data_IF_081438844067
#
_entry.id   IF_081438844067
#
_cell.length_a   1.000
_cell.length_b   1.000
_cell.length_c   1.000
_cell.angle_alpha   90.00
_cell.angle_beta   90.00
_cell.angle_gamma   90.00
#
_symmetry.space_group_name_H-M   'P 1'
#
loop_
_entity.id
_entity.type
_entity.pdbx_description
1 polymer ?
#
# COMPACT_ATOMS: atom_id res chain seq x y z
N UNK A 1 3.47 14.12 -17.75
CA UNK A 1 3.03 13.21 -16.70
C UNK A 1 3.00 11.64 -17.48
N UNK A 2 3.16 10.90 -16.72
CA UNK A 2 3.51 9.22 -16.81
C UNK A 2 2.25 9.32 -15.77
N UNK A 3 1.04 8.49 -17.25
CA UNK A 3 -0.15 7.77 -16.94
C UNK A 3 0.38 6.03 -16.31
N UNK A 4 -0.52 6.18 -15.35
CA UNK A 4 0.01 4.63 -14.09
C UNK A 4 -1.17 4.28 -15.09
N UNK A 5 -0.72 2.72 -14.85
CA UNK A 5 -1.74 1.50 -15.99
C UNK A 5 -2.63 1.15 -14.88
N UNK A 6 -3.69 0.12 -15.44
CA UNK A 6 -4.75 -0.35 -14.71
C UNK A 6 -4.42 -1.55 -13.93
N UNK A 7 -3.51 -1.81 -13.21
CA UNK A 7 -3.09 -3.21 -13.09
C UNK A 7 -3.66 -3.49 -11.89
N UNK A 8 -3.38 -4.26 -10.84
CA UNK A 8 -3.38 -5.08 -9.37
C UNK A 8 -1.95 -4.90 -9.12
N UNK A 9 -1.14 -5.68 -10.10
CA UNK A 9 0.17 -5.75 -9.78
C UNK A 9 1.11 -4.33 -9.28
N UNK A 10 0.65 -4.61 -7.99
CA UNK A 10 1.79 -3.40 -6.93
C UNK A 10 3.06 -3.64 -7.66
N UNK A 11 3.81 -4.38 -7.46
CA UNK A 11 5.43 -4.51 -7.91
C UNK A 11 5.80 -3.58 -9.26
N UNK A 12 4.81 -3.76 -10.40
CA UNK A 12 4.89 -3.48 -11.15
C UNK A 12 5.23 -2.10 -10.98
N UNK A 13 3.57 -0.98 -10.86
CA UNK A 13 3.33 0.15 -9.87
C UNK A 13 4.69 0.93 -8.84
N UNK A 14 4.94 -0.06 -8.24
CA UNK A 14 6.88 0.12 -6.93
C UNK A 14 7.54 0.78 -7.89
N UNK A 15 8.33 -0.58 -9.30
CA UNK A 15 9.41 -0.36 -9.94
C UNK A 15 9.20 0.81 -11.23
N UNK A 16 8.06 1.42 -11.51
CA UNK A 16 7.83 2.34 -11.93
C UNK A 16 7.85 3.44 -11.33
N UNK A 17 7.64 3.68 -10.24
CA UNK A 17 7.82 4.41 -9.45
C UNK A 17 9.38 4.30 -8.70
N UNK A 18 10.02 3.23 -8.62
CA UNK A 18 11.42 3.08 -8.49
C UNK A 18 12.37 3.59 -9.68
N UNK A 19 12.11 3.86 -10.73
CA UNK A 19 11.83 4.79 -11.51
C UNK A 19 12.38 6.09 -12.05
N UNK A 20 11.54 6.74 -11.14
CA UNK A 20 11.49 7.96 -11.05
C UNK A 20 12.25 8.12 -9.60
N UNK A 21 11.94 7.71 -8.53
CA UNK A 21 12.94 7.64 -6.82
C UNK A 21 13.00 6.31 -6.86
N UNK A 22 14.29 6.04 -6.27
CA UNK A 22 15.01 4.77 -6.22
C UNK A 22 14.73 4.27 -4.39
N UNK A 23 13.92 5.16 -3.47
CA UNK A 23 13.26 5.48 -2.22
C UNK A 23 12.52 4.08 -2.56
N UNK A 24 11.42 4.17 -3.56
CA UNK A 24 10.28 2.72 -3.70
C UNK A 24 10.60 1.62 -3.67
N UNK A 25 12.36 1.32 -4.17
CA UNK A 25 12.68 0.05 -4.21
C UNK A 25 12.47 -0.78 -2.62
N UNK A 26 12.58 0.16 -1.23
CA UNK A 26 12.19 -0.24 -0.42
C UNK A 26 10.91 -0.91 0.49
N UNK A 27 9.92 -0.55 -0.76
CA UNK A 27 8.58 -1.22 -0.64
C UNK A 27 8.35 -2.53 -1.47
N UNK A 28 9.49 -2.97 -2.70
CA UNK A 28 8.91 -3.39 -3.58
C UNK A 28 8.92 -4.99 -2.88
N UNK A 29 9.02 -6.05 -1.90
CA UNK A 29 8.75 -7.28 -1.05
C UNK A 29 7.10 -6.90 0.18
N UNK A 30 7.09 -5.30 -0.02
CA UNK A 30 5.46 -5.27 0.71
C UNK A 30 4.58 -5.58 -0.58
N UNK A 31 4.26 -4.88 -1.29
CA UNK A 31 4.07 -4.56 -2.53
C UNK A 31 3.72 -5.92 -3.49
N UNK A 32 5.10 -6.84 -3.17
CA UNK A 32 4.59 -8.39 -3.72
C UNK A 32 3.64 -9.29 -2.52
N UNK A 33 4.19 -8.96 -1.84
CA UNK A 33 2.97 -10.00 -0.69
C UNK A 33 1.15 -9.33 -0.98
N UNK A 34 1.02 -8.02 -0.87
CA UNK A 34 0.26 -7.47 -1.05
C UNK A 34 -0.94 -7.82 -2.64
N UNK A 35 0.29 -7.95 -3.41
CA UNK A 35 -0.19 -8.90 -4.87
C UNK A 35 -0.54 -10.11 -4.72
N UNK A 36 0.09 -10.64 -3.96
CA UNK A 36 -0.85 -12.43 -3.80
C UNK A 36 -1.98 -12.30 -3.15
N UNK A 37 -2.38 -11.69 -2.10
CA UNK A 37 -3.46 -11.18 -1.45
C UNK A 37 -4.55 -10.95 -2.62
N UNK A 38 -4.41 -9.92 -3.71
CA UNK A 38 -5.29 -9.70 -4.47
C UNK A 38 -5.81 -11.00 -5.31
N UNK A 39 -5.08 -11.78 -5.51
CA UNK A 39 -5.64 -13.08 -6.23
C UNK A 39 -6.09 -14.29 -5.47
N UNK A 40 -5.50 -14.62 -4.16
CA UNK A 40 -5.90 -15.75 -3.56
C UNK A 40 -6.93 -15.55 -2.48
N UNK A 41 -7.33 -14.32 -2.14
CA UNK A 41 -8.23 -14.20 -1.04
C UNK A 41 -9.72 -14.49 -2.10
N UNK A 42 -9.73 -14.19 -3.36
CA UNK A 42 -10.93 -14.01 -4.79
C UNK A 42 -11.52 -15.65 -5.22
N UNK A 43 -10.45 -16.62 -5.31
CA UNK A 43 -10.51 -17.87 -5.90
C UNK A 43 -10.80 -19.43 -4.68
N UNK A 44 -11.63 -20.35 -4.33
CA UNK A 44 -11.37 -21.12 -4.06
C UNK A 44 -10.36 -22.14 -4.02
N UNK A 45 -8.76 -21.57 -3.27
CA UNK A 45 -7.35 -21.91 -3.35
C UNK A 45 -7.67 -22.31 -2.21
N UNK A 46 -6.92 -23.81 -2.17
CA UNK A 46 -6.63 -24.38 -0.64
C UNK A 46 -5.16 -23.47 0.51
N UNK A 47 -5.12 -22.14 -0.13
CA UNK A 47 -4.81 -21.42 0.90
C UNK A 47 -5.37 -20.90 1.96
N UNK A 48 -5.74 -20.93 2.83
CA UNK A 48 -6.28 -20.19 3.71
C UNK A 48 -5.43 -18.84 4.61
N UNK A 49 -5.69 -18.09 4.80
CA UNK A 49 -5.02 -16.66 4.96
C UNK A 49 -5.08 -16.93 6.69
N UNK A 50 -4.33 -16.86 7.44
CA UNK A 50 -4.88 -16.85 9.32
C UNK A 50 -4.90 -15.04 9.53
N UNK A 51 -5.23 -15.10 10.56
CA UNK A 51 -5.68 -13.82 11.09
C UNK A 51 -4.03 -12.71 10.99
N UNK A 52 -2.96 -13.53 11.60
CA UNK A 52 -1.74 -13.05 11.60
C UNK A 52 -1.08 -12.79 10.34
N UNK A 53 -0.95 -13.45 9.65
CA UNK A 53 -1.21 -12.99 7.73
C UNK A 53 -1.86 -11.81 7.12
N UNK A 54 -3.12 -12.14 7.64
CA UNK A 54 -4.21 -10.69 7.40
C UNK A 54 -3.22 -9.66 7.90
N UNK A 55 -3.60 -9.34 9.61
CA UNK A 55 -2.45 -8.59 10.43
C UNK A 55 -1.39 -7.50 9.59
N UNK A 56 -0.23 -9.11 9.50
CA UNK A 56 0.84 -8.82 8.79
C UNK A 56 0.72 -7.76 7.24
N UNK A 57 -0.38 -8.24 6.81
CA UNK A 57 -0.99 -7.26 5.04
C UNK A 57 -1.20 -6.05 5.32
N UNK A 58 -2.29 -5.59 6.67
CA UNK A 58 -2.83 -4.50 6.94
C UNK A 58 -1.31 -3.31 7.33
N UNK A 59 -0.69 -4.15 8.21
CA UNK A 59 0.78 -3.86 8.88
C UNK A 59 1.41 -2.81 7.42
N UNK A 60 1.79 -3.76 6.25
CA UNK A 60 2.54 -3.52 5.13
C UNK A 60 1.82 -2.47 4.53
N UNK A 61 0.35 -2.22 4.00
CA UNK A 61 -0.34 -1.59 3.40
C UNK A 61 -0.34 -0.54 3.69
N UNK A 62 -0.36 -0.06 5.41
CA UNK A 62 0.16 1.15 6.04
C UNK A 62 0.95 1.60 5.87
N UNK A 63 2.28 0.88 5.87
CA UNK A 63 3.75 1.56 5.30
C UNK A 63 3.90 1.88 4.14
N UNK A 64 3.10 0.99 3.44
CA UNK A 64 2.89 1.94 1.56
C UNK A 64 2.49 2.93 1.30
N UNK A 65 1.29 3.33 2.49
CA UNK A 65 0.92 4.44 2.87
C UNK A 65 1.61 5.77 3.04
N UNK A 66 1.80 5.25 3.88
CA UNK A 66 2.50 6.36 4.64
C UNK A 66 3.90 7.12 3.98
N UNK A 67 4.49 6.01 3.60
CA UNK A 67 5.94 6.11 2.79
C UNK A 67 5.66 7.10 1.96
N UNK A 68 4.04 7.11 0.78
CA UNK A 68 3.58 7.52 -0.19
C UNK A 68 2.83 8.64 0.59
N UNK A 69 2.53 8.83 1.10
CA UNK A 69 2.04 10.34 1.71
C UNK A 69 3.35 11.48 2.56
N UNK A 70 3.81 10.99 2.95
CA UNK A 70 5.41 11.52 2.92
C UNK A 70 6.07 12.11 2.00
N UNK A 71 6.02 11.57 1.03
CA UNK A 71 6.13 12.52 -0.52
C UNK A 71 5.57 13.28 -1.22
N UNK A 72 3.63 13.04 -0.76
CA UNK A 72 2.92 14.12 -1.66
C UNK A 72 2.90 15.52 -0.66
N UNK A 73 3.33 16.87 -0.50
CA UNK A 73 3.36 17.62 -0.04
C UNK A 73 2.08 18.01 0.50
N UNK A 74 0.81 18.01 -0.40
CA UNK A 74 -0.67 18.49 -0.01
C UNK A 74 -1.28 17.70 0.25
N UNK A 75 -0.80 16.52 0.79
CA UNK A 75 -1.31 15.71 1.94
C UNK A 75 -0.64 15.56 3.27
N UNK A 76 -0.17 15.58 3.15
CA UNK A 76 1.02 16.14 4.57
C UNK A 76 0.32 17.60 5.61
N UNK A 77 -0.76 17.99 4.75
CA UNK A 77 -1.20 19.62 5.02
C UNK A 77 -2.69 19.01 5.48
N UNK A 78 -3.33 18.54 5.39
CA UNK A 78 -4.29 17.71 5.47
C UNK A 78 -4.87 17.13 7.39
N UNK A 79 -3.88 16.35 7.72
CA UNK A 79 -3.78 15.57 9.17
C UNK A 79 -3.96 16.72 10.18
N UNK A 80 -3.96 18.13 9.97
CA UNK A 80 -3.83 19.10 10.92
C UNK A 80 -5.45 19.84 11.25
N UNK A 81 -6.30 19.00 10.68
CA UNK A 81 -7.80 19.55 10.46
C UNK A 81 -8.55 18.28 10.98
N UNK A 82 -9.19 18.40 11.73
CA UNK A 82 -10.74 17.11 12.39
C UNK A 82 -10.14 15.61 12.94
N UNK A 83 -10.03 15.82 14.03
CA UNK A 83 -10.38 14.94 14.92
C UNK A 83 -11.43 15.04 15.55
N UNK A 84 -12.74 14.52 15.46
CA UNK A 84 -13.99 15.17 16.19
C UNK A 84 -13.67 14.88 17.92
N UNK A 85 -13.48 16.33 18.39
CA UNK A 85 -13.55 16.27 20.08
C UNK A 85 -15.34 15.66 20.46
N UNK A 86 -15.31 13.90 20.67
CA UNK A 86 -15.98 13.44 21.74
C UNK A 86 -15.76 14.00 23.17
N UNK A 87 -16.62 15.11 23.00
CA UNK A 87 -16.90 15.34 25.10
C UNK A 87 -17.74 14.11 25.24
N UNK A 88 -17.46 13.80 25.63
CA UNK A 88 -18.52 13.18 26.95
C UNK A 88 -18.70 14.60 28.28
#
# INVERSE_FOLDING_TARGET
DIEAPKTHDLVALCRMCANIDQAFKEKTDDCAVLTLYSSITRYPNEIEMDENEAASAIEKAQAIYDFSVGMIPELNSQEQKQGPTLSM
#
